data_IF_196888811847
#
_entry.id   IF_196888811847
#
_cell.length_a   1.000
_cell.length_b   1.000
_cell.length_c   1.000
_cell.angle_alpha   90.00
_cell.angle_beta   90.00
_cell.angle_gamma   90.00
#
_symmetry.space_group_name_H-M   'P 1'
#
loop_
_entity.id
_entity.type
_entity.pdbx_description
1 polymer ?
#
# COMPACT_ATOMS: atom_id res chain seq x y z
N UNK A 1 3.21 3.54 -29.79
CA UNK A 1 3.58 3.36 -28.59
C UNK A 1 3.24 3.85 -27.30
N UNK A 2 2.98 2.57 -26.58
CA UNK A 2 1.96 2.81 -25.08
C UNK A 2 2.96 2.34 -24.18
N UNK A 3 2.91 3.41 -23.65
CA UNK A 3 3.66 3.61 -21.73
C UNK A 3 3.14 3.03 -20.97
N UNK A 4 2.93 1.82 -20.60
CA UNK A 4 2.20 1.09 -19.46
C UNK A 4 2.62 1.72 -18.02
N UNK A 5 1.74 1.91 -17.75
CA UNK A 5 2.01 2.41 -16.21
C UNK A 5 2.00 1.14 -15.52
N UNK A 6 3.44 1.24 -14.48
CA UNK A 6 3.74 0.18 -13.40
C UNK A 6 2.81 0.84 -12.09
N UNK A 7 1.84 0.09 -11.87
CA UNK A 7 1.13 0.29 -10.39
C UNK A 7 1.86 -0.30 -9.45
N UNK A 8 2.81 0.40 -8.81
CA UNK A 8 3.36 0.60 -7.07
C UNK A 8 2.37 0.30 -6.32
N UNK A 9 2.76 -0.84 -5.42
CA UNK A 9 1.72 -0.81 -4.31
C UNK A 9 2.49 -0.21 -2.95
N UNK A 10 2.07 -0.49 -2.06
CA UNK A 10 1.94 -0.04 -0.82
C UNK A 10 3.20 -0.64 0.10
N UNK A 11 3.09 -1.90 -0.04
CA UNK A 11 4.44 -2.32 0.32
C UNK A 11 5.89 -2.21 -0.62
N UNK A 12 5.95 -2.09 -1.59
CA UNK A 12 6.95 -1.52 -2.59
C UNK A 12 7.75 -0.56 -2.36
N UNK A 13 7.39 0.69 -1.56
CA UNK A 13 7.82 1.62 -1.48
C UNK A 13 8.85 1.70 -0.25
N UNK A 14 8.80 0.73 0.40
CA UNK A 14 9.66 0.76 1.64
C UNK A 14 11.00 -0.59 1.21
N UNK A 15 10.62 -1.08 -0.13
CA UNK A 15 12.04 -1.79 -1.03
C UNK A 15 12.89 -0.37 -1.41
N UNK A 16 12.54 0.81 -1.10
CA UNK A 16 13.73 2.08 -1.53
C UNK A 16 14.42 2.85 -0.88
N UNK A 17 14.86 1.29 0.44
CA UNK A 17 15.71 2.44 1.60
C UNK A 17 16.78 2.29 1.19
N UNK A 18 17.75 2.01 0.14
CA UNK A 18 19.13 1.78 -0.10
C UNK A 18 18.99 2.60 -1.62
N UNK A 19 19.40 4.40 -1.30
CA UNK A 19 19.88 5.15 -2.27
C UNK A 19 20.14 6.12 -1.98
N UNK A 20 21.27 6.69 -1.79
CA UNK A 20 21.68 8.39 -1.45
C UNK A 20 21.90 9.08 -0.31
N UNK A 21 22.77 9.37 0.75
CA UNK A 21 22.36 10.10 1.88
C UNK A 21 22.19 11.14 1.58
N UNK A 22 20.96 12.29 2.27
CA UNK A 22 20.40 13.44 1.81
C UNK A 22 21.28 14.49 3.22
N UNK A 23 21.85 15.49 1.94
CA UNK A 23 22.15 16.76 3.08
C UNK A 23 21.12 17.66 2.64
N UNK A 24 20.81 17.63 4.18
CA UNK A 24 19.12 18.56 3.84
C UNK A 24 20.07 20.43 4.19
N UNK A 25 19.50 20.92 3.58
CA UNK A 25 19.95 22.36 3.61
C UNK A 25 19.10 22.98 4.41
N UNK A 26 19.57 23.81 5.04
CA UNK A 26 19.77 23.75 6.79
C UNK A 26 18.80 25.41 6.11
N UNK A 27 17.85 25.49 6.15
CA UNK A 27 16.35 27.31 6.01
C UNK A 27 16.83 28.03 7.20
N UNK A 28 17.97 28.96 7.23
CA UNK A 28 17.44 30.17 8.39
C UNK A 28 16.59 30.64 7.74
N UNK A 29 15.61 30.80 8.76
CA UNK A 29 13.52 31.61 8.37
C UNK A 29 15.05 33.19 8.14
N UNK A 30 13.99 33.87 7.44
CA UNK A 30 14.39 35.65 7.31
C UNK A 30 13.26 35.52 8.26
N UNK A 31 13.20 37.18 8.63
CA UNK A 31 12.38 37.50 9.93
C UNK A 31 10.85 38.68 8.85
N UNK A 32 10.10 38.17 9.49
CA UNK A 32 8.61 39.08 9.05
C UNK A 32 9.43 40.33 8.42
N UNK A 33 8.54 40.54 6.97
CA UNK A 33 8.09 41.93 6.55
C UNK A 33 6.79 41.40 6.03
N UNK A 34 5.77 42.69 6.20
CA UNK A 34 4.20 42.39 5.66
C UNK A 34 4.51 43.41 4.57
N UNK A 35 3.81 42.83 3.48
CA UNK A 35 2.97 43.32 2.64
C UNK A 35 1.84 42.52 2.07
N UNK A 36 0.92 42.88 1.34
CA UNK A 36 -0.60 42.86 1.14
C UNK A 36 -1.11 41.32 0.01
N UNK A 37 -2.55 41.61 0.23
CA UNK A 37 -3.51 40.35 -0.13
C UNK A 37 -4.14 40.81 -1.21
N UNK A 38 -5.18 39.94 -2.19
CA UNK A 38 -4.40 38.86 -3.35
C UNK A 38 -5.49 39.16 -4.34
N UNK A 39 -4.87 38.44 -5.88
CA UNK A 39 -4.97 38.53 -7.24
C UNK A 39 -5.49 37.35 -7.29
N UNK A 40 -6.99 36.73 -8.02
CA UNK A 40 -7.56 35.93 -8.60
C UNK A 40 -6.56 35.30 -9.51
N UNK A 41 -6.99 33.85 -8.72
CA UNK A 41 -6.69 32.72 -9.82
C UNK A 41 -7.94 32.04 -10.66
N UNK A 42 -8.06 32.04 -11.69
CA UNK A 42 -9.76 32.13 -12.86
C UNK A 42 -8.92 30.54 -13.32
N UNK A 43 -9.90 29.56 -12.56
CA UNK A 43 -10.27 28.04 -13.00
C UNK A 43 -11.06 27.87 -14.01
N UNK A 44 -10.28 27.53 -14.98
CA UNK A 44 -10.95 26.62 -15.80
C UNK A 44 -10.72 25.67 -16.44
N UNK A 45 -11.61 24.12 -15.51
CA UNK A 45 -11.69 23.25 -15.98
C UNK A 45 -12.63 22.87 -17.26
N UNK A 46 -11.92 22.20 -18.52
CA UNK A 46 -12.99 21.70 -19.56
C UNK A 46 -13.11 19.91 -19.28
N UNK A 47 -14.30 19.94 -18.82
CA UNK A 47 -14.85 18.45 -19.38
C UNK A 47 -15.75 18.04 -20.97
N UNK A 48 -15.06 17.21 -21.60
CA UNK A 48 -16.11 17.30 -23.18
C UNK A 48 -15.80 16.10 -22.48
N UNK A 49 -17.86 15.56 -22.69
CA UNK A 49 -18.36 14.36 -22.81
C UNK A 49 -18.29 14.09 -24.38
N UNK A 50 -17.86 13.00 -24.92
CA UNK A 50 -18.58 12.35 -26.37
C UNK A 50 -19.32 11.15 -26.17
N UNK A 51 -20.15 11.62 -26.89
CA UNK A 51 -21.59 10.50 -27.13
C UNK A 51 -21.14 10.08 -28.56
N UNK A 52 -21.20 9.27 -29.11
CA UNK A 52 -21.74 8.59 -30.22
C UNK A 52 -22.52 7.51 -30.67
N UNK A 53 -23.86 7.15 -31.26
CA UNK A 53 -25.01 6.35 -31.78
C UNK A 53 -24.16 5.50 -32.35
N UNK A 54 -24.60 4.11 -32.39
CA UNK A 54 -25.26 3.21 -33.68
C UNK A 54 -24.65 3.07 -35.50
N UNK A 55 -24.48 1.71 -35.46
CA UNK A 55 -25.42 1.26 -36.39
C UNK A 55 -25.74 -0.41 -36.65
N UNK A 56 -26.45 -1.36 -36.98
CA UNK A 56 -26.71 -2.58 -36.59
C UNK A 56 -25.87 -3.52 -38.04
N UNK A 57 -25.73 -4.07 -38.72
CA UNK A 57 -25.60 -5.03 -39.27
C UNK A 57 -25.35 -7.11 -39.28
N UNK A 58 -26.39 -7.62 -40.19
CA UNK A 58 -26.70 -8.88 -39.91
C UNK A 58 -25.41 -10.01 -40.70
N UNK A 59 -25.74 -11.19 -39.75
CA UNK A 59 -24.99 -12.37 -40.27
C UNK A 59 -23.83 -12.89 -40.61
N UNK A 60 -23.31 -14.09 -40.52
CA UNK A 60 -22.56 -14.57 -40.34
C UNK A 60 -22.06 -16.26 -39.60
N UNK A 61 -22.88 -17.26 -39.67
CA UNK A 61 -22.20 -18.33 -39.41
C UNK A 61 -20.59 -18.99 -39.70
N UNK A 62 -20.14 -18.94 -38.36
CA UNK A 62 -18.42 -19.14 -38.85
C UNK A 62 -18.40 -20.48 -37.67
N UNK A 63 -18.42 -21.53 -37.81
CA UNK A 63 -17.61 -23.06 -37.27
C UNK A 63 -16.83 -22.45 -35.90
N UNK A 64 -16.95 -23.24 -34.89
CA UNK A 64 -16.52 -23.90 -33.89
C UNK A 64 -15.29 -24.70 -33.96
N UNK A 65 -13.63 -23.59 -33.98
CA UNK A 65 -13.01 -24.30 -34.08
C UNK A 65 -12.48 -24.26 -32.63
N UNK A 66 -12.34 -25.56 -32.14
CA UNK A 66 -12.00 -26.23 -30.70
C UNK A 66 -10.59 -25.92 -30.89
N UNK A 67 -10.02 -24.93 -30.87
CA UNK A 67 -8.32 -24.99 -30.46
C UNK A 67 -7.94 -25.24 -28.56
N UNK A 68 -7.76 -27.01 -28.11
CA UNK A 68 -7.59 -27.31 -27.31
C UNK A 68 -6.49 -26.67 -27.00
N UNK A 69 -6.43 -24.94 -26.47
CA UNK A 69 -5.66 -24.38 -26.06
C UNK A 69 -5.37 -25.00 -24.36
N UNK A 70 -3.72 -25.64 -24.14
CA UNK A 70 -3.43 -26.29 -22.94
C UNK A 70 -3.68 -25.09 -21.86
N UNK A 71 -4.62 -25.87 -20.90
CA UNK A 71 -4.77 -25.07 -19.53
C UNK A 71 -3.37 -24.95 -19.52
N UNK A 72 -3.18 -23.75 -19.04
CA UNK A 72 -2.21 -23.00 -18.91
C UNK A 72 -2.66 -22.92 -17.32
N UNK A 73 -1.93 -23.77 -16.39
CA UNK A 73 -2.20 -23.48 -14.96
C UNK A 73 -1.82 -21.98 -14.91
N UNK A 74 -2.70 -20.89 -14.86
CA UNK A 74 -3.19 -19.63 -13.84
C UNK A 74 -2.58 -19.89 -12.71
N UNK A 75 -1.53 -19.98 -12.58
CA UNK A 75 -1.40 -19.73 -10.80
C UNK A 75 -2.62 -18.87 -9.96
N UNK A 76 -3.36 -19.30 -9.02
CA UNK A 76 -4.71 -19.32 -8.43
C UNK A 76 -4.23 -17.80 -8.00
N UNK A 77 -4.56 -16.77 -8.97
CA UNK A 77 -4.96 -15.25 -8.19
C UNK A 77 -5.42 -15.26 -6.61
N UNK A 78 -4.80 -14.48 -5.94
CA UNK A 78 -4.96 -14.02 -4.61
C UNK A 78 -6.59 -14.00 -4.49
N UNK A 79 -6.80 -15.18 -3.56
CA UNK A 79 -8.44 -15.46 -3.36
C UNK A 79 -8.60 -13.86 -2.59
N UNK A 80 -9.67 -13.32 -2.70
CA UNK A 80 -10.15 -11.73 -2.39
C UNK A 80 -10.30 -12.19 -0.87
N UNK A 81 -10.26 -11.11 0.14
CA UNK A 81 -10.34 -11.12 1.19
C UNK A 81 -11.46 -11.44 2.01
N UNK A 82 -11.36 -11.74 3.25
CA UNK A 82 -13.07 -12.24 3.93
C UNK A 82 -13.49 -10.84 4.22
N UNK A 83 -14.72 -10.72 3.71
CA UNK A 83 -15.72 -9.47 4.21
C UNK A 83 -15.68 -9.01 5.69
N UNK A 84 -14.98 -9.23 6.68
CA UNK A 84 -14.94 -9.67 8.04
C UNK A 84 -15.78 -7.83 8.31
N UNK A 85 -14.46 -6.73 8.01
CA UNK A 85 -13.65 -5.50 8.51
C UNK A 85 -14.88 -4.97 9.36
N UNK A 86 -14.67 -4.25 10.13
CA UNK A 86 -15.73 -3.52 11.69
C UNK A 86 -14.65 -2.43 11.95
N UNK A 87 -15.86 -0.90 12.12
CA UNK A 87 -14.84 -0.11 12.64
C UNK A 87 -14.18 -0.57 14.09
N UNK A 88 -13.04 0.00 14.35
CA UNK A 88 -12.13 -0.02 15.20
C UNK A 88 -11.14 -1.13 15.58
N UNK A 89 -11.11 -2.15 14.25
CA UNK A 89 -10.67 -2.89 14.00
C UNK A 89 -8.50 -2.88 14.33
N UNK A 90 -8.49 -1.54 13.94
CA UNK A 90 -7.18 -0.81 13.83
C UNK A 90 -6.80 -0.06 15.57
N UNK A 91 -8.08 -0.03 16.09
CA UNK A 91 -7.95 0.37 17.36
C UNK A 91 -6.43 0.41 18.67
N UNK A 92 -6.07 -0.88 18.14
CA UNK A 92 -5.32 -1.90 19.07
C UNK A 92 -3.81 -0.77 18.94
N UNK A 93 -3.75 -0.23 17.33
CA UNK A 93 -2.63 0.45 16.81
C UNK A 93 -2.55 2.12 17.23
N UNK A 94 -3.43 2.01 17.34
CA UNK A 94 -3.46 4.11 18.07
C UNK A 94 -2.43 4.16 19.27
N UNK A 95 -1.90 5.33 19.50
CA UNK A 95 -0.91 5.60 20.01
C UNK A 95 0.59 5.55 19.13
N UNK A 96 1.82 5.40 20.37
CA UNK A 96 3.12 6.01 19.94
C UNK A 96 3.89 4.65 20.33
N UNK A 97 5.23 4.42 19.26
CA UNK A 97 5.59 3.21 19.38
C UNK A 97 6.72 3.10 18.94
N UNK A 98 7.48 1.88 19.68
CA UNK A 98 8.80 1.95 19.33
C UNK A 98 8.77 0.23 18.18
N UNK A 99 9.60 0.30 17.42
CA UNK A 99 9.42 -1.16 16.39
C UNK A 99 10.97 -1.80 16.44
N UNK A 100 10.90 -2.60 16.49
CA UNK A 100 12.54 -3.95 15.97
C UNK A 100 12.03 -4.53 14.56
N UNK A 101 12.86 -3.84 13.71
CA UNK A 101 12.73 -4.41 12.26
C UNK A 101 13.59 -5.50 11.85
N UNK A 102 13.63 -6.32 11.17
CA UNK A 102 14.16 -7.20 10.56
C UNK A 102 13.65 -7.24 8.89
N UNK A 103 14.59 -6.84 7.98
CA UNK A 103 14.35 -6.66 6.61
C UNK A 103 15.56 -7.49 5.84
N UNK A 104 15.07 -8.32 5.18
CA UNK A 104 16.04 -9.12 3.49
C UNK A 104 16.23 -7.97 2.83
N UNK A 105 17.37 -7.98 2.76
CA UNK A 105 18.16 -7.20 1.62
C UNK A 105 18.40 -8.13 0.32
N UNK A 106 18.61 -7.29 -0.99
CA UNK A 106 18.64 -8.09 -1.87
C UNK A 106 19.92 -9.35 -2.02
N UNK A 107 20.67 -9.61 -1.53
CA UNK A 107 21.87 -10.35 -1.34
C UNK A 107 21.10 -11.41 -0.12
N UNK A 108 19.69 -11.12 0.36
CA UNK A 108 19.76 -12.45 1.47
C UNK A 108 19.83 -12.38 2.30
N UNK A 109 20.37 -11.34 3.17
CA UNK A 109 20.74 -11.06 4.29
C UNK A 109 20.15 -10.42 5.16
N UNK A 110 19.80 -10.71 6.34
CA UNK A 110 18.88 -9.99 7.06
C UNK A 110 19.45 -8.68 8.14
N UNK A 111 18.49 -7.54 8.15
CA UNK A 111 19.05 -6.43 8.33
C UNK A 111 18.45 -5.89 9.33
N UNK A 112 18.82 -5.34 10.36
CA UNK A 112 18.02 -5.17 12.09
C UNK A 112 18.44 -3.63 12.22
N UNK A 113 17.15 -3.10 12.84
CA UNK A 113 17.24 -1.56 12.53
C UNK A 113 16.00 -0.81 13.40
N UNK A 114 16.06 0.01 14.09
CA UNK A 114 15.20 0.63 15.13
C UNK A 114 14.11 1.28 14.20
N UNK A 115 13.10 1.42 14.60
CA UNK A 115 11.80 2.46 14.18
C UNK A 115 11.13 3.18 14.98
N UNK A 116 10.17 3.91 15.05
CA UNK A 116 9.01 4.56 15.74
C UNK A 116 7.84 4.84 14.63
N UNK A 117 6.86 4.96 15.54
CA UNK A 117 5.35 5.39 14.59
C UNK A 117 4.64 5.86 15.80
N UNK A 118 3.88 7.06 15.24
CA UNK A 118 2.69 7.71 16.07
C UNK A 118 1.18 7.00 15.16
N UNK A 119 0.19 7.01 15.52
CA UNK A 119 -1.01 6.19 15.36
C UNK A 119 -2.31 7.25 15.81
N UNK A 120 -3.14 6.99 14.89
CA UNK A 120 -4.30 7.50 15.13
C UNK A 120 -5.79 7.10 14.33
N UNK A 121 -6.62 6.85 15.54
CA UNK A 121 -7.78 6.66 15.15
C UNK A 121 -8.50 7.73 14.43
N UNK A 122 -9.54 7.88 13.67
CA UNK A 122 -10.55 9.05 13.64
C UNK A 122 -11.38 8.38 13.09
N UNK A 123 -12.85 9.19 12.69
CA UNK A 123 -14.26 9.09 12.46
C UNK A 123 -14.93 7.55 13.10
N UNK A 124 -14.14 7.48 14.31
CA UNK A 124 -14.79 6.79 15.15
C UNK A 124 -14.82 5.31 14.75
N UNK A 125 -13.11 5.06 14.48
CA UNK A 125 -12.64 3.96 14.18
C UNK A 125 -12.48 3.18 12.93
N UNK A 126 -13.38 4.41 11.93
CA UNK A 126 -13.89 4.22 10.16
C UNK A 126 -11.88 4.18 9.48
N UNK A 127 -11.29 5.06 10.61
CA UNK A 127 -10.10 5.43 10.00
C UNK A 127 -8.82 5.28 10.78
N UNK A 128 -7.63 4.89 10.40
CA UNK A 128 -6.29 4.73 11.08
C UNK A 128 -5.25 5.45 10.00
N UNK A 129 -4.71 6.13 10.98
CA UNK A 129 -3.47 7.21 10.25
C UNK A 129 -2.24 7.10 11.26
N UNK A 130 -1.38 6.50 10.22
CA UNK A 130 0.19 6.25 10.54
C UNK A 130 1.08 7.10 10.06
N UNK A 131 2.16 7.75 10.95
CA UNK A 131 3.50 8.07 10.68
C UNK A 131 4.70 6.92 11.34
N UNK A 132 5.25 6.61 10.24
CA UNK A 132 6.39 5.62 10.44
C UNK A 132 7.39 6.55 10.34
N UNK A 133 8.72 6.14 11.40
CA UNK A 133 9.93 6.64 11.23
C UNK A 133 10.75 5.59 11.39
N UNK A 134 12.14 5.96 10.52
CA UNK A 134 13.13 5.24 10.91
C UNK A 134 14.59 5.94 10.46
N UNK A 135 14.28 6.72 11.90
CA UNK A 135 15.74 7.70 12.25
C UNK A 135 16.80 7.47 10.98
N UNK A 136 17.61 6.22 11.29
CA UNK A 136 19.01 5.50 11.18
C UNK A 136 18.92 5.59 9.52
N UNK A 137 17.91 5.60 9.01
CA UNK A 137 17.61 5.42 7.57
C UNK A 137 17.12 6.74 6.90
N UNK A 138 17.04 7.80 7.80
CA UNK A 138 16.64 8.72 7.37
C UNK A 138 15.00 8.89 6.58
N UNK A 139 13.94 7.86 7.03
CA UNK A 139 12.70 7.36 5.96
C UNK A 139 11.83 7.95 6.92
N UNK A 140 10.60 7.94 6.29
CA UNK A 140 9.57 8.34 6.96
C UNK A 140 8.22 7.70 5.90
N UNK A 141 7.44 7.34 6.16
CA UNK A 141 5.98 7.11 5.12
C UNK A 141 4.75 7.45 6.40
N UNK A 142 3.66 7.41 5.44
CA UNK A 142 2.22 6.95 6.16
C UNK A 142 1.24 6.10 5.77
N UNK A 143 0.71 5.62 6.60
CA UNK A 143 -0.36 4.23 6.24
C UNK A 143 -1.31 5.06 6.20
N UNK A 144 -1.96 5.05 5.34
CA UNK A 144 -3.90 5.57 5.46
C UNK A 144 -4.87 4.45 5.66
N UNK A 145 -5.40 3.56 6.50
CA UNK A 145 -5.91 3.14 6.79
C UNK A 145 -7.71 3.21 6.29
N UNK A 146 -8.73 2.55 5.78
CA UNK A 146 -9.83 3.28 5.47
C UNK A 146 -11.01 1.88 5.36
N UNK A 147 -12.07 1.60 6.01
CA UNK A 147 -13.11 0.97 6.37
C UNK A 147 -13.74 1.41 5.17
N UNK A 148 -14.38 0.60 4.07
CA UNK A 148 -15.55 0.69 3.33
C UNK A 148 -16.65 -0.34 3.54
N UNK A 149 -17.65 0.60 4.62
CA UNK A 149 -18.51 0.05 5.53
C UNK A 149 -19.46 -1.18 4.88
N UNK A 150 -19.34 -0.98 3.57
CA UNK A 150 -20.46 -1.56 2.64
C UNK A 150 -19.74 -2.89 2.32
N UNK A 151 -18.62 -2.47 1.80
CA UNK A 151 -17.52 -4.41 1.71
C UNK A 151 -17.26 -4.56 2.52
N UNK A 152 -17.04 -4.38 3.62
CA UNK A 152 -16.17 -4.75 5.50
C UNK A 152 -15.17 -5.28 4.78
N UNK A 153 -14.43 -4.56 4.37
CA UNK A 153 -13.18 -4.70 3.66
C UNK A 153 -12.56 -3.02 3.93
N UNK A 154 -10.79 -3.37 4.60
CA UNK A 154 -9.98 -2.45 4.57
C UNK A 154 -9.36 -2.11 3.73
N UNK A 155 -9.41 -0.74 3.45
CA UNK A 155 -8.31 -0.16 2.30
C UNK A 155 -7.21 0.39 2.61
N UNK A 156 -5.71 -0.33 2.30
CA UNK A 156 -4.62 0.11 3.44
C UNK A 156 -3.55 0.59 2.14
N UNK A 157 -3.42 2.23 2.38
CA UNK A 157 -2.87 3.21 1.36
C UNK A 157 -1.70 3.36 1.79
N UNK A 158 -0.21 3.43 1.25
CA UNK A 158 1.40 4.08 1.56
C UNK A 158 1.03 5.84 1.11
N UNK A 159 1.55 5.90 1.67
CA UNK A 159 2.71 7.62 1.39
C UNK A 159 4.33 7.58 1.47
N UNK A 160 5.25 7.44 1.09
CA UNK A 160 6.43 7.37 1.08
C UNK A 160 6.61 8.97 1.10
N UNK A 161 7.47 9.46 2.31
CA UNK A 161 7.47 10.73 2.30
C UNK A 161 8.49 11.79 1.80
N UNK A 162 9.16 10.83 0.78
CA UNK A 162 10.00 11.94 -0.85
C UNK A 162 9.12 11.88 -1.80
N UNK A 163 8.28 11.11 -1.83
CA UNK A 163 6.92 11.82 -3.18
C UNK A 163 5.89 12.36 -2.38
N UNK A 164 5.93 12.29 -0.94
CA UNK A 164 4.32 13.04 -0.91
C UNK A 164 3.23 12.24 -1.29
N UNK A 165 2.81 11.23 -2.15
CA UNK A 165 1.80 11.37 -2.69
C UNK A 165 1.04 9.63 -2.46
N UNK A 166 -0.08 9.92 -2.19
CA UNK A 166 -0.94 8.69 -2.07
C UNK A 166 -1.04 7.79 -3.49
N UNK A 167 -0.65 6.37 -2.69
CA UNK A 167 -0.40 5.35 -4.36
C UNK A 167 -1.22 4.54 -4.30
N UNK A 168 -2.12 4.82 -4.84
CA UNK A 168 -3.35 3.60 -5.48
C UNK A 168 -2.92 2.93 -6.91
N UNK A 169 -3.28 1.65 -6.78
CA UNK A 169 -4.56 1.36 -6.26
C UNK A 169 -4.26 0.59 -4.08
N UNK A 170 -4.96 1.29 -3.74
CA UNK A 170 -4.71 0.35 -2.10
C UNK A 170 -4.15 -1.06 -2.32
N UNK A 171 -4.19 -1.71 -0.85
CA UNK A 171 -4.60 -3.19 -1.06
C UNK A 171 -5.39 -3.16 0.18
N UNK A 172 -6.16 -4.41 -0.37
CA UNK A 172 -7.64 -4.63 0.23
C UNK A 172 -7.50 -5.99 1.27
N UNK A 173 -7.88 -5.71 2.19
CA UNK A 173 -7.93 -6.75 3.30
C UNK A 173 -8.75 -6.96 4.57
N UNK A 174 -9.05 -7.74 5.82
CA UNK A 174 -9.29 -7.49 6.80
C UNK A 174 -9.26 -8.45 7.95
N UNK A 175 -9.61 -7.94 9.04
CA UNK A 175 -9.11 -9.04 10.18
C UNK A 175 -10.25 -10.09 10.50
N UNK A 176 -9.47 -11.25 10.69
CA UNK A 176 -10.33 -12.52 10.73
C UNK A 176 -9.52 -13.68 11.69
N UNK A 177 -10.58 -13.60 12.81
CA UNK A 177 -9.90 -14.19 14.40
C UNK A 177 -8.45 -13.87 14.90
N UNK A 178 -8.61 -12.28 14.96
CA UNK A 178 -7.47 -11.60 15.30
C UNK A 178 -6.06 -11.70 14.13
N UNK A 179 -6.31 -11.72 13.08
CA UNK A 179 -5.05 -11.76 12.36
C UNK A 179 -5.76 -10.70 11.22
N UNK A 180 -4.89 -9.96 10.74
CA UNK A 180 -5.45 -8.98 9.24
C UNK A 180 -4.30 -9.68 8.85
N UNK A 181 -4.88 -9.37 7.25
CA UNK A 181 -3.70 -9.88 6.33
C UNK A 181 -4.47 -9.11 4.60
N UNK A 182 -3.81 -8.36 4.40
CA UNK A 182 -3.53 -7.75 2.99
C UNK A 182 -2.90 -8.41 1.28
N UNK A 183 -3.29 -9.07 0.76
CA UNK A 183 -2.52 -9.27 -0.44
C UNK A 183 -2.51 -8.00 -1.36
N UNK A 184 -1.33 -7.94 -2.40
CA UNK A 184 -1.20 -6.84 -3.30
C UNK A 184 0.01 -7.60 -4.26
N UNK A 185 -0.15 -7.46 -5.48
CA UNK A 185 0.13 -7.70 -6.56
C UNK A 185 1.08 -6.80 -7.23
N UNK A 186 2.25 -7.21 -7.71
CA UNK A 186 3.26 -6.29 -8.06
C UNK A 186 3.93 -6.66 -9.71
N UNK A 187 3.99 -6.21 -10.37
CA UNK A 187 5.30 -6.56 -11.88
C UNK A 187 6.46 -6.38 -11.04
N UNK A 188 7.37 -7.35 -10.48
CA UNK A 188 8.59 -7.49 -11.01
C UNK A 188 9.61 -7.90 -12.10
N UNK A 189 9.68 -6.70 -13.13
CA UNK A 189 10.08 -6.97 -14.34
C UNK A 189 9.10 -7.76 -15.19
N UNK A 190 9.41 -9.24 -15.42
CA UNK A 190 8.35 -9.66 -16.39
C UNK A 190 7.75 -10.67 -15.28
N UNK A 191 8.30 -10.76 -14.24
CA UNK A 191 7.62 -11.61 -13.10
C UNK A 191 6.04 -11.08 -12.84
N UNK A 192 5.10 -11.49 -12.37
CA UNK A 192 4.04 -11.34 -10.86
C UNK A 192 4.54 -11.58 -9.55
N UNK A 193 4.58 -10.86 -9.04
CA UNK A 193 4.89 -11.16 -7.03
C UNK A 193 3.43 -10.53 -6.62
N UNK A 194 3.77 -11.42 -5.21
CA UNK A 194 2.42 -11.13 -4.87
C UNK A 194 2.74 -10.91 -3.51
N UNK A 195 3.02 -9.81 -3.07
CA UNK A 195 3.61 -9.40 -1.28
C UNK A 195 2.02 -9.77 -0.45
N UNK A 196 2.14 -10.31 0.94
CA UNK A 196 1.05 -10.27 1.83
C UNK A 196 1.48 -8.99 2.83
N UNK A 197 1.03 -8.25 3.44
CA UNK A 197 1.11 -8.03 4.66
C UNK A 197 0.08 -8.80 5.80
N UNK A 198 0.49 -8.86 6.45
CA UNK A 198 0.26 -9.95 8.38
C UNK A 198 0.01 -8.72 9.67
N UNK A 199 -0.77 -8.79 9.79
CA UNK A 199 -0.58 -7.74 11.40
C UNK A 199 -1.48 -9.10 12.10
N UNK A 200 -0.23 -9.63 13.09
CA UNK A 200 -0.53 -10.92 14.34
C UNK A 200 -0.25 -10.40 15.10
N UNK A 201 -0.25 -11.31 16.26
CA UNK A 201 0.71 -11.03 17.69
C UNK A 201 0.00 -10.20 18.82
N UNK A 202 -1.24 -9.44 18.37
CA UNK A 202 -2.20 -7.77 18.87
C UNK A 202 -2.39 -8.33 20.26
N UNK A 203 -1.58 -7.69 20.99
CA UNK A 203 -2.10 -7.34 22.35
C UNK A 203 -2.32 -6.06 22.94
N UNK A 204 -2.79 -5.62 24.27
CA UNK A 204 -2.24 -4.37 24.31
C UNK A 204 -1.33 -3.41 24.35
N UNK A 205 -0.30 -3.98 24.35
CA UNK A 205 0.80 -3.49 24.39
C UNK A 205 1.91 -4.22 22.94
N UNK A 206 1.71 -4.94 22.53
CA UNK A 206 2.31 -5.03 21.34
C UNK A 206 1.51 -5.93 20.31
N UNK A 207 2.44 -5.58 18.87
CA UNK A 207 1.94 -6.56 18.12
C UNK A 207 2.83 -6.67 17.09
N UNK A 208 2.75 -7.53 15.54
CA UNK A 208 3.68 -7.88 15.07
C UNK A 208 3.21 -7.40 13.39
N UNK A 209 3.68 -6.51 12.70
CA UNK A 209 3.73 -6.39 11.23
C UNK A 209 4.64 -7.59 10.30
N UNK A 210 4.27 -8.33 9.70
CA UNK A 210 5.17 -9.45 8.64
C UNK A 210 4.47 -9.06 7.12
N UNK A 211 5.58 -8.40 6.39
CA UNK A 211 5.45 -9.00 4.71
C UNK A 211 6.27 -10.13 4.51
N UNK A 212 5.26 -10.83 3.83
CA UNK A 212 5.74 -12.44 2.96
C UNK A 212 5.85 -12.27 1.55
N UNK A 213 6.66 -12.36 0.72
CA UNK A 213 6.12 -12.59 -0.81
C UNK A 213 6.49 -13.80 -1.16
N UNK A 214 5.89 -13.75 -2.52
CA UNK A 214 5.32 -14.87 -3.43
C UNK A 214 5.90 -14.63 -4.93
N UNK A 215 6.69 -15.66 -5.58
CA UNK A 215 7.58 -15.29 -6.76
C UNK A 215 6.31 -16.50 -7.80
N UNK A 216 5.27 -17.31 -7.33
CA UNK A 216 4.72 -18.56 -7.95
C UNK A 216 3.59 -18.53 -7.66
N UNK A 217 2.93 -17.45 -7.67
CA UNK A 217 1.36 -17.55 -7.69
C UNK A 217 0.93 -17.67 -6.28
N UNK A 218 1.57 -17.72 -5.10
CA UNK A 218 0.91 -17.93 -3.74
C UNK A 218 1.28 -19.15 -3.52
N UNK A 219 2.15 -20.21 -3.94
CA UNK A 219 1.95 -21.62 -3.46
C UNK A 219 3.61 -21.72 -2.83
N UNK A 220 4.51 -20.57 -2.72
CA UNK A 220 5.58 -20.35 -2.00
C UNK A 220 5.26 -19.18 -1.15
N UNK A 221 5.94 -18.86 -0.23
CA UNK A 221 6.45 -17.44 0.73
C UNK A 221 7.35 -17.49 1.29
N UNK A 222 7.93 -16.23 1.12
CA UNK A 222 9.25 -15.81 2.07
C UNK A 222 8.99 -14.75 2.66
N UNK A 223 8.95 -14.94 3.93
CA UNK A 223 9.58 -13.34 4.95
C UNK A 223 10.36 -12.89 4.40
N UNK A 224 9.84 -11.35 4.18
CA UNK A 224 11.56 -10.31 3.61
C UNK A 224 11.13 -9.01 4.94
N UNK A 225 10.12 -8.61 5.74
CA UNK A 225 10.27 -7.75 6.42
C UNK A 225 9.34 -8.61 7.73
N UNK A 226 10.29 -8.17 8.77
CA UNK A 226 9.01 -8.33 10.31
C UNK A 226 9.49 -6.97 10.86
N UNK A 227 8.47 -6.57 11.84
CA UNK A 227 8.23 -5.31 12.24
C UNK A 227 7.58 -5.57 13.69
N UNK A 228 8.38 -5.38 14.74
CA UNK A 228 8.13 -5.91 16.31
C UNK A 228 7.78 -4.99 17.18
N UNK A 229 6.91 -4.31 17.17
CA UNK A 229 5.67 -3.21 17.89
C UNK A 229 6.00 -3.23 19.03
N UNK A 230 6.19 -1.87 20.40
CA UNK A 230 5.90 -2.27 21.34
C UNK A 230 5.46 -0.84 22.03
N UNK A 231 4.75 -0.83 23.05
CA UNK A 231 3.91 0.41 23.11
C UNK A 231 5.27 1.53 23.77
N UNK A 232 5.14 2.81 23.40
CA UNK A 232 6.09 3.89 24.66
C UNK A 232 5.31 3.89 25.90
#
# INVERSE_FOLDING_TARGET
MSVGAVAHSALASIHELQETPMTLPQTQLPSATRHPAPHELQRRHLLQLGAGLAAAGSGGCAMASASSAGRQDQGDSPKPPSPTGRPGDFDFLRGEWRIQNRQLDKHGVWQQFEGEATVYAILAGIGSVEELRIPSRQFSGMGLRLLDVERKLWADHWVNARSGVLTPPPAWGSFVDGVGIWDSQEQDGDSLIIDRGIWDQITPQSCRWTQTRSRDGGRSWQDNWVMHWQRR
#
